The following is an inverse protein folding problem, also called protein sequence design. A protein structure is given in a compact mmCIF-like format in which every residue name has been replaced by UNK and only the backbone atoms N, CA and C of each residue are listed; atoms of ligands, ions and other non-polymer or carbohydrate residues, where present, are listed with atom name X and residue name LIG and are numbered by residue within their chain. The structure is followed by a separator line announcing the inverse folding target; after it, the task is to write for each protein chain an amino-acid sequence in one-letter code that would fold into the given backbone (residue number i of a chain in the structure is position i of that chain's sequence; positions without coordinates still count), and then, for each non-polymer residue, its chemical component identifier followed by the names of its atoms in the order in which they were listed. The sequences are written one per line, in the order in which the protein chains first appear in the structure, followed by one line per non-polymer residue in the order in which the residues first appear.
data_IF_898437868943
#
_entry.id   IF_898437868943
#
_cell.length_a   1.000
_cell.length_b   1.000
_cell.length_c   1.000
_cell.angle_alpha   90.00
_cell.angle_beta   90.00
_cell.angle_gamma   90.00
#
_symmetry.space_group_name_H-M   'P 1'
#
loop_
_entity.id
_entity.type
_entity.pdbx_description
1 polymer ?
#
# COMPACT_ATOMS: atom_id res chain seq x y z
N UNK A 1 16.56 -14.27 -0.82
CA UNK A 1 15.18 -13.82 -0.87
C UNK A 1 15.14 -12.82 -0.81
N UNK A 2 14.48 -11.76 -1.83
CA UNK A 2 14.79 -10.36 -1.82
C UNK A 2 13.91 -10.00 -0.75
N UNK A 3 14.56 -9.11 0.23
CA UNK A 3 13.66 -8.75 1.48
C UNK A 3 13.18 -6.98 1.04
N UNK A 4 11.31 -7.09 0.40
CA UNK A 4 11.04 -6.01 0.22
C UNK A 4 10.95 -5.12 1.71
N UNK A 5 11.45 -3.75 1.54
CA UNK A 5 11.19 -2.74 2.58
C UNK A 5 9.75 -2.52 2.92
N UNK A 6 9.70 -2.69 3.87
CA UNK A 6 7.98 -2.04 3.92
C UNK A 6 8.16 -0.79 4.63
N UNK A 7 7.10 0.42 4.28
CA UNK A 7 7.69 1.61 4.43
C UNK A 7 6.08 1.93 5.36
N UNK A 8 6.52 2.49 6.62
CA UNK A 8 4.85 3.06 6.92
C UNK A 8 4.45 4.88 6.32
N UNK A 9 3.11 4.81 5.90
CA UNK A 9 3.23 5.97 5.40
C UNK A 9 1.94 6.49 5.63
N UNK A 10 1.79 7.59 5.85
CA UNK A 10 0.26 8.18 5.74
C UNK A 10 -0.75 7.94 4.40
N UNK A 11 -2.43 7.45 4.67
CA UNK A 11 -3.24 7.32 3.60
C UNK A 11 -3.40 8.87 2.99
N UNK A 12 -2.32 8.75 1.54
CA UNK A 12 -2.00 9.55 0.32
C UNK A 12 -2.89 8.96 -0.76
N UNK A 13 -3.72 10.22 -1.56
CA UNK A 13 -3.34 9.61 -3.08
C UNK A 13 -2.44 9.13 -4.01
N UNK A 14 -1.16 9.87 -3.62
CA UNK A 14 -0.13 9.81 -3.93
C UNK A 14 0.70 8.37 -3.82
N UNK A 15 0.02 7.71 -3.02
CA UNK A 15 0.61 6.17 -2.52
C UNK A 15 -0.84 5.29 -3.53
N UNK A 16 -1.79 5.88 -4.16
CA UNK A 16 -1.74 5.13 -5.29
C UNK A 16 -1.36 4.09 -5.92
N UNK A 17 -1.38 3.03 -6.24
CA UNK A 17 -0.94 1.63 -6.79
C UNK A 17 0.71 1.43 -6.83
N UNK A 18 0.21 2.01 -4.80
CA UNK A 18 1.59 1.53 -4.41
C UNK A 18 1.15 -0.46 -3.58
N UNK A 19 1.65 -1.47 -3.12
CA UNK A 19 1.41 -2.86 -2.88
C UNK A 19 1.60 -2.42 -1.37
N UNK A 20 0.48 -2.98 -0.68
CA UNK A 20 0.09 -3.01 0.70
C UNK A 20 0.79 -3.98 1.23
N UNK A 21 2.06 -3.58 2.19
CA UNK A 21 2.67 -4.83 2.74
C UNK A 21 2.55 -5.33 4.18
N UNK A 22 0.89 -5.08 4.49
CA UNK A 22 0.20 -5.60 5.87
C UNK A 22 -1.09 -5.44 5.83
N UNK A 23 -1.42 -6.63 5.76
CA UNK A 23 -3.41 -6.35 5.85
C UNK A 23 -3.37 -5.29 6.89
N UNK A 24 -4.57 -4.60 6.39
CA UNK A 24 -5.37 -3.87 6.70
C UNK A 24 -7.11 -3.50 7.20
N UNK A 25 -7.00 -3.63 8.42
CA UNK A 25 -8.35 -4.32 9.76
C UNK A 25 -9.05 -3.04 9.95
N UNK A 26 -10.55 -2.92 9.82
CA UNK A 26 -11.04 -1.73 10.21
C UNK A 26 -11.49 -1.95 11.99
N UNK A 27 -11.09 -1.52 13.19
CA UNK A 27 -12.22 -1.98 14.64
C UNK A 27 -10.97 -3.22 14.95
N UNK A 28 -10.31 -3.93 13.89
CA UNK A 28 -9.55 -5.36 14.49
C UNK A 28 -10.33 -6.24 14.22
N UNK A 29 -11.88 -6.18 13.64
CA UNK A 29 -12.48 -7.28 13.32
C UNK A 29 -13.10 -7.28 11.86
N UNK A 30 -12.98 -6.71 10.93
CA UNK A 30 -13.04 -6.24 9.69
C UNK A 30 -11.92 -6.42 8.77
N UNK A 31 -11.36 -7.33 7.73
CA UNK A 31 -10.88 -6.70 7.18
C UNK A 31 -10.76 -6.10 5.57
N UNK A 32 -10.10 -5.00 5.62
CA UNK A 32 -10.49 -3.73 4.59
C UNK A 32 -9.88 -4.41 3.24
N UNK A 33 -8.54 -4.61 3.56
CA UNK A 33 -7.20 -5.06 2.59
C UNK A 33 -6.23 -5.88 2.69
N UNK A 34 -5.86 -6.79 1.97
CA UNK A 34 -4.88 -7.71 2.58
C UNK A 34 -3.63 -7.48 2.22
N UNK A 35 -2.36 -8.27 2.70
CA UNK A 35 -1.30 -7.78 2.10
C UNK A 35 -1.07 -8.51 0.96
N UNK A 36 0.24 -7.83 0.13
CA UNK A 36 0.08 -7.68 -1.31
C UNK A 36 -0.37 -7.24 -1.93
N UNK A 37 -1.86 -6.42 -2.08
CA UNK A 37 -2.68 -5.68 -2.90
C UNK A 37 -2.57 -4.42 -3.20
N UNK A 38 -2.61 -4.60 -4.20
CA UNK A 38 -2.25 -2.80 -4.75
C UNK A 38 -3.24 -1.59 -4.68
N UNK A 39 -2.88 -0.93 -4.00
CA UNK A 39 -3.44 0.33 -2.90
C UNK A 39 -4.49 1.12 -4.67
N UNK A 40 -5.66 0.98 -4.87
CA UNK A 40 -6.39 1.49 -5.86
C UNK A 40 -7.12 2.79 -5.22
N UNK A 41 -7.81 3.71 -6.45
CA UNK A 41 -8.33 4.88 -5.71
C UNK A 41 -9.73 4.42 -5.20
N UNK A 42 -10.32 3.09 -5.41
CA UNK A 42 -11.17 2.66 -4.89
C UNK A 42 -10.97 2.30 -3.40
N UNK A 43 -9.66 1.56 -3.01
CA UNK A 43 -8.85 1.48 -1.59
C UNK A 43 -8.94 2.55 -1.29
N UNK A 44 -8.39 3.40 -1.74
CA UNK A 44 -8.11 4.55 -0.71
C UNK A 44 -9.25 5.06 -0.06
N UNK A 45 -10.38 5.15 -0.65
CA UNK A 45 -11.53 5.64 -0.66
C UNK A 45 -12.52 5.30 0.65
N UNK A 46 -12.29 3.64 0.27
CA UNK A 46 -12.67 3.05 1.29
C UNK A 46 -11.93 3.05 2.49
N UNK A 47 -10.47 3.33 2.59
CA UNK A 47 -9.70 3.25 3.77
C UNK A 47 -9.75 4.88 4.17
N UNK A 48 -10.30 5.60 3.57
CA UNK A 48 -10.58 6.78 3.97
C UNK A 48 -11.83 7.42 4.56
N UNK A 49 -12.84 6.61 4.16
CA UNK A 49 -14.21 6.61 4.88
C UNK A 49 -14.04 5.87 6.45
N UNK A 50 -13.54 4.57 6.47
CA UNK A 50 -12.63 4.30 7.96
C UNK A 50 -11.93 4.63 8.65
N UNK A 51 -11.24 6.08 8.58
CA UNK A 51 -10.60 6.93 8.87
C UNK A 51 -9.33 6.00 8.92
N UNK A 52 -8.64 5.37 8.15
CA UNK A 52 -7.50 5.07 8.43
C UNK A 52 -6.68 5.95 7.60
N UNK A 53 -5.59 6.65 9.01
CA UNK A 53 -4.78 7.70 8.76
C UNK A 53 -3.25 7.04 8.16
N UNK A 54 -2.63 5.44 8.71
CA UNK A 54 -1.75 5.14 8.25
C UNK A 54 -1.88 4.21 7.67
N UNK A 55 -1.04 3.45 6.75
CA UNK A 55 -1.01 2.39 6.08
C UNK A 55 0.61 1.77 5.94
N UNK A 56 0.89 0.46 5.84
CA UNK A 56 2.22 0.07 5.34
C UNK A 56 2.07 -0.32 4.06
N UNK A 57 2.77 0.16 2.96
CA UNK A 57 3.48 -0.34 1.70
C UNK A 57 4.35 -0.79 1.43
N UNK A 58 5.04 -1.87 0.00
CA UNK A 58 6.16 -1.95 -0.41
C UNK A 58 6.66 -0.65 -0.76
N UNK A 59 8.19 -0.12 -0.68
CA UNK A 59 8.89 0.72 -1.36
C UNK A 59 8.69 0.46 -2.96
N UNK A 60 8.55 1.19 -3.90
CA UNK A 60 8.58 1.18 -5.45
C UNK A 60 9.72 0.64 -5.16
N UNK A 61 10.26 -0.61 -6.04
CA UNK A 61 11.49 -0.94 -6.13
C UNK A 61 11.09 -0.16 -7.57
N UNK A 62 12.02 0.95 -7.92
CA UNK A 62 11.63 1.68 -9.48
C UNK A 62 12.43 0.46 -10.07
N UNK A 63 11.95 -0.21 -10.95
CA UNK A 63 12.60 -1.08 -12.12
C UNK A 63 13.91 -0.02 -12.75
N UNK A 64 14.85 -0.77 -12.85
CA UNK A 64 15.96 0.06 -13.32
C UNK A 64 15.55 0.04 -14.82
N UNK A 65 15.88 1.54 -15.12
CA UNK A 65 14.85 1.31 -16.57
C UNK A 65 16.08 1.40 -17.59
N UNK A 66 15.47 0.84 -18.94
CA UNK A 66 16.37 -0.54 -19.26
C UNK A 66 17.35 0.45 -20.12
N UNK A 67 18.69 0.19 -19.77
CA UNK A 67 19.77 1.02 -20.01
C UNK A 67 19.25 0.25 -21.82
N UNK A 68 19.43 1.16 -22.77
CA UNK A 68 19.48 1.02 -23.95
C UNK A 68 20.58 0.41 -24.81
N UNK A 69 20.80 -0.30 -25.30
CA UNK A 69 22.12 -1.21 -25.95
C UNK A 69 22.00 -1.13 -27.27
#
# INVERSE_FOLDING_TARGET
MSEQKKLRVELDKSHVGYTVAENIYKEKEIKLLSEGMVLTERFYELLKVHEIKNIYVYEKTEEPEPEEV
#
